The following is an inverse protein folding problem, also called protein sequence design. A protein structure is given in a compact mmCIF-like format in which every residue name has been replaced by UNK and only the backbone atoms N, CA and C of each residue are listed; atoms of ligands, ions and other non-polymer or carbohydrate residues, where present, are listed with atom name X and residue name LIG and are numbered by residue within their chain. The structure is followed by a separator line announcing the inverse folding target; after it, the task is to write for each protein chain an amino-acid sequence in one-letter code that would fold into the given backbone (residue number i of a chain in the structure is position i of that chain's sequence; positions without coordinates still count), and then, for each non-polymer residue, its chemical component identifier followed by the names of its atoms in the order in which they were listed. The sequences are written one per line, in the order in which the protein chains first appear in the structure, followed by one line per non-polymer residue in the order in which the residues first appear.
data_IF_101039728471
#
_entry.id   IF_101039728471
#
_cell.length_a   1.000
_cell.length_b   1.000
_cell.length_c   1.000
_cell.angle_alpha   90.00
_cell.angle_beta   90.00
_cell.angle_gamma   90.00
#
_symmetry.space_group_name_H-M   'P 1'
#
loop_
_entity.id
_entity.type
_entity.pdbx_description
1 polymer ?
#
# COMPACT_ATOMS: atom_id res chain seq x y z
N UNK A 1 5.05 -46.59 -36.28
CA UNK A 1 3.84 -46.11 -36.15
C UNK A 1 3.38 -46.64 -34.68
N UNK A 2 2.66 -45.76 -33.85
CA UNK A 2 2.47 -45.34 -32.41
C UNK A 2 1.92 -46.42 -32.43
N UNK A 3 1.53 -47.32 -30.98
CA UNK A 3 0.58 -48.03 -30.90
C UNK A 3 -0.67 -47.01 -29.91
N UNK A 4 -2.30 -47.49 -30.19
CA UNK A 4 -3.03 -46.61 -30.14
C UNK A 4 -3.61 -47.87 -28.79
N UNK A 5 -4.14 -47.18 -27.76
CA UNK A 5 -5.10 -47.74 -26.90
C UNK A 5 -6.42 -46.93 -26.62
N UNK A 6 -7.49 -47.52 -26.74
CA UNK A 6 -8.68 -47.01 -26.58
C UNK A 6 -9.92 -47.35 -25.42
N UNK A 7 -8.79 -48.38 -24.44
CA UNK A 7 -9.62 -47.92 -23.05
C UNK A 7 -8.69 -48.07 -22.21
N UNK A 8 -7.65 -47.05 -22.48
CA UNK A 8 -6.42 -46.61 -21.67
C UNK A 8 -5.09 -47.77 -20.76
N UNK A 9 -4.58 -47.40 -19.76
CA UNK A 9 -3.36 -48.18 -19.64
C UNK A 9 -3.36 -48.82 -18.01
N UNK A 10 -3.47 -49.35 -17.80
CA UNK A 10 -3.76 -49.73 -16.28
C UNK A 10 -2.22 -50.01 -15.88
N UNK A 11 -1.21 -49.33 -14.90
CA UNK A 11 -0.30 -49.57 -14.72
C UNK A 11 0.29 -50.41 -13.58
N UNK A 12 -0.76 -51.11 -12.45
CA UNK A 12 -1.20 -52.08 -11.34
C UNK A 12 0.15 -51.58 -10.30
N UNK A 13 0.26 -49.97 -10.79
CA UNK A 13 1.41 -49.42 -9.68
C UNK A 13 2.84 -50.14 -10.55
N UNK A 14 3.10 -50.39 -11.23
CA UNK A 14 4.48 -50.34 -12.06
C UNK A 14 4.69 -48.81 -12.86
N UNK A 15 5.95 -48.74 -12.99
CA UNK A 15 6.71 -47.85 -13.42
C UNK A 15 6.59 -47.45 -15.25
N UNK A 16 6.01 -46.26 -15.57
CA UNK A 16 5.97 -45.78 -17.03
C UNK A 16 7.84 -45.36 -17.22
N UNK A 17 8.23 -46.03 -18.05
CA UNK A 17 10.18 -46.02 -18.37
C UNK A 17 10.17 -45.07 -19.55
N UNK A 18 11.35 -43.92 -19.77
CA UNK A 18 11.66 -43.42 -20.99
C UNK A 18 10.78 -42.47 -21.00
N UNK A 19 9.63 -41.98 -20.48
CA UNK A 19 8.54 -40.92 -20.49
C UNK A 19 9.18 -39.43 -21.11
N UNK A 20 9.03 -39.07 -22.16
CA UNK A 20 9.51 -37.67 -22.67
C UNK A 20 8.58 -36.70 -22.14
N UNK A 21 9.52 -35.35 -21.92
CA UNK A 21 8.60 -34.00 -21.56
C UNK A 21 7.64 -33.69 -22.29
N UNK A 22 6.32 -33.26 -21.35
CA UNK A 22 5.47 -32.89 -22.03
C UNK A 22 5.52 -32.09 -23.73
N UNK A 23 4.52 -31.64 -24.29
CA UNK A 23 4.67 -31.01 -25.19
C UNK A 23 2.98 -29.94 -25.42
N UNK A 24 1.75 -30.76 -25.12
CA UNK A 24 0.86 -30.34 -25.32
C UNK A 24 0.20 -30.76 -23.82
N UNK A 25 -1.06 -30.03 -23.57
CA UNK A 25 -2.22 -30.23 -22.44
C UNK A 25 -2.06 -31.58 -21.91
N UNK A 26 -2.78 -32.45 -22.66
CA UNK A 26 -2.93 -33.83 -22.72
C UNK A 26 -1.71 -35.13 -22.60
N UNK A 27 -0.40 -34.49 -22.64
CA UNK A 27 0.82 -35.45 -22.25
C UNK A 27 0.90 -35.59 -21.22
N UNK A 28 1.50 -37.23 -20.67
CA UNK A 28 1.67 -37.39 -19.48
C UNK A 28 2.85 -36.84 -18.92
N UNK A 29 2.92 -36.53 -17.73
CA UNK A 29 4.38 -35.27 -17.30
C UNK A 29 4.65 -36.74 -16.74
N UNK A 30 6.18 -36.23 -16.90
CA UNK A 30 7.59 -36.99 -16.36
C UNK A 30 7.80 -36.09 -15.19
N UNK A 31 8.55 -36.94 -13.90
CA UNK A 31 8.49 -36.45 -12.51
C UNK A 31 9.65 -35.42 -12.49
N UNK A 32 10.61 -35.16 -13.72
CA UNK A 32 11.94 -34.57 -13.81
C UNK A 32 10.90 -33.11 -14.47
N UNK A 33 10.36 -33.04 -15.46
CA UNK A 33 9.13 -31.89 -15.96
C UNK A 33 8.67 -31.56 -14.73
N UNK A 34 8.00 -32.00 -13.79
CA UNK A 34 7.51 -31.48 -12.85
C UNK A 34 8.18 -30.69 -11.77
N UNK A 35 8.91 -31.81 -10.94
CA UNK A 35 10.25 -31.21 -10.66
C UNK A 35 11.05 -29.90 -11.17
N UNK A 36 11.37 -29.93 -12.17
CA UNK A 36 11.72 -29.06 -13.07
C UNK A 36 11.01 -27.67 -12.66
N UNK A 37 9.92 -27.47 -13.14
CA UNK A 37 8.45 -26.24 -12.73
C UNK A 37 8.05 -26.13 -11.20
N UNK A 38 8.61 -27.13 -10.11
CA UNK A 38 8.46 -27.23 -8.95
C UNK A 38 9.47 -26.65 -8.34
N UNK A 39 10.92 -26.40 -9.24
CA UNK A 39 12.17 -26.51 -8.41
C UNK A 39 12.55 -24.77 -7.81
N UNK A 40 12.88 -24.65 -6.70
CA UNK A 40 12.70 -23.82 -5.33
C UNK A 40 11.67 -23.18 -5.03
N UNK A 41 10.51 -24.27 -4.94
CA UNK A 41 9.82 -23.88 -4.29
C UNK A 41 8.88 -25.25 -3.32
N UNK A 42 9.09 -25.31 -2.10
CA UNK A 42 8.89 -26.30 -0.73
C UNK A 42 7.46 -26.04 -1.02
N UNK A 43 6.28 -26.53 -1.05
CA UNK A 43 4.81 -26.23 -1.21
C UNK A 43 4.27 -26.61 0.53
N UNK A 44 4.00 -26.37 1.27
CA UNK A 44 3.48 -26.44 2.39
C UNK A 44 1.73 -26.35 2.23
N UNK A 45 1.17 -27.14 3.32
CA UNK A 45 -0.42 -27.00 2.99
C UNK A 45 -0.69 -25.79 3.50
N UNK A 46 -1.73 -25.46 3.08
CA UNK A 46 -2.30 -24.15 3.84
C UNK A 46 -2.43 -23.70 5.18
N UNK A 47 -2.10 -22.52 5.35
CA UNK A 47 -2.30 -21.66 7.12
C UNK A 47 -3.82 -20.96 7.15
N UNK A 48 -4.61 -20.94 7.91
CA UNK A 48 -5.70 -20.48 8.17
C UNK A 48 -5.65 -18.86 8.22
N UNK A 49 -4.44 -18.74 9.04
CA UNK A 49 -4.41 -17.20 9.32
C UNK A 49 -2.24 -16.82 9.84
N UNK A 50 -2.13 -15.66 8.78
CA UNK A 50 -0.73 -15.27 9.33
C UNK A 50 -0.77 -13.98 10.19
N UNK A 51 -0.03 -13.84 11.16
CA UNK A 51 0.66 -12.93 12.25
C UNK A 51 0.52 -11.38 11.35
N UNK A 52 0.74 -10.58 11.89
CA UNK A 52 0.54 -8.98 11.58
C UNK A 52 1.64 -7.92 12.73
N UNK A 53 1.56 -8.86 14.12
CA UNK A 53 2.77 -8.32 14.92
C UNK A 53 2.85 -9.70 15.67
N UNK A 54 3.64 -9.15 16.37
CA UNK A 54 4.36 -10.70 17.03
C UNK A 54 3.34 -10.85 18.34
N UNK A 55 3.49 -12.38 18.04
CA UNK A 55 2.58 -13.14 18.71
C UNK A 55 3.34 -14.28 19.89
N UNK A 56 2.36 -14.44 21.06
CA UNK A 56 3.28 -14.66 22.19
C UNK A 56 3.47 -16.10 21.67
N UNK A 57 4.45 -17.28 21.92
CA UNK A 57 4.45 -18.20 21.89
C UNK A 57 3.82 -19.26 23.07
N UNK A 58 3.52 -18.71 24.20
CA UNK A 58 2.89 -19.88 25.22
C UNK A 58 1.78 -19.23 25.48
N UNK A 59 0.94 -18.09 24.84
CA UNK A 59 0.02 -17.55 24.79
C UNK A 59 -0.48 -16.52 23.66
N UNK A 60 -0.61 -17.56 22.16
CA UNK A 60 -0.64 -16.40 21.07
C UNK A 60 -2.07 -15.78 21.16
N UNK A 61 -3.36 -16.01 22.41
CA UNK A 61 -4.39 -15.06 21.66
C UNK A 61 -5.56 -15.84 21.32
N UNK A 62 -7.04 -15.55 20.83
CA UNK A 62 -8.05 -16.07 20.57
C UNK A 62 -7.83 -15.47 19.02
N UNK A 63 -7.57 -14.61 18.61
CA UNK A 63 -7.55 -14.39 16.97
C UNK A 63 -5.94 -13.89 16.61
N UNK A 64 -6.08 -13.92 15.54
CA UNK A 64 -4.94 -13.70 14.67
C UNK A 64 -5.25 -12.93 13.38
N UNK A 65 -4.86 -11.92 12.94
CA UNK A 65 -5.73 -11.02 11.72
C UNK A 65 -7.19 -10.91 11.47
N UNK A 66 -7.72 -10.55 12.74
CA UNK A 66 -9.52 -10.86 12.90
C UNK A 66 -9.87 -12.30 12.65
N UNK A 67 -8.81 -13.01 12.76
CA UNK A 67 -9.52 -14.79 12.47
C UNK A 67 -9.55 -14.91 13.63
N UNK A 68 -10.71 -15.45 13.93
CA UNK A 68 -10.72 -16.24 14.86
C UNK A 68 -10.60 -17.63 15.11
N UNK A 69 -9.53 -18.18 15.68
CA UNK A 69 -8.77 -19.40 15.85
C UNK A 69 -9.60 -20.55 16.96
N UNK A 70 -9.63 -21.96 16.18
CA UNK A 70 -10.01 -23.19 16.92
C UNK A 70 -8.65 -24.14 16.89
N UNK A 71 -8.78 -24.97 18.04
CA UNK A 71 -7.80 -25.75 17.83
C UNK A 71 -7.43 -27.11 16.87
N UNK A 72 -6.65 -26.72 16.71
CA UNK A 72 -5.61 -27.44 15.31
C UNK A 72 -5.46 -26.58 13.87
N UNK A 73 -6.32 -25.71 14.59
CA UNK A 73 -5.49 -24.33 12.72
C UNK A 73 -4.12 -23.90 13.04
N UNK A 74 -4.00 -24.57 11.47
CA UNK A 74 -3.00 -23.72 10.95
C UNK A 74 -2.05 -22.32 11.30
N UNK A 75 -1.26 -21.89 11.79
CA UNK A 75 -0.82 -20.46 11.40
C UNK A 75 0.29 -20.24 11.11
N UNK A 76 0.82 -19.29 10.22
CA UNK A 76 1.98 -18.79 10.25
C UNK A 76 2.21 -17.22 10.82
N UNK A 77 3.56 -18.01 11.51
CA UNK A 77 4.16 -16.58 12.32
C UNK A 77 5.38 -16.00 11.73
N UNK A 78 5.07 -14.88 11.23
CA UNK A 78 6.37 -14.39 9.77
C UNK A 78 7.01 -12.62 11.03
N UNK A 79 6.20 -11.93 12.11
CA UNK A 79 6.30 -10.70 12.48
C UNK A 79 6.88 -11.38 13.77
N UNK A 80 7.84 -11.99 14.54
CA UNK A 80 8.24 -12.05 15.58
C UNK A 80 9.39 -11.76 15.60
N UNK A 81 9.55 -10.95 16.80
CA UNK A 81 10.52 -10.35 17.41
C UNK A 81 11.55 -10.85 17.43
N UNK A 82 12.19 -12.06 17.68
CA UNK A 82 13.18 -12.99 17.15
C UNK A 82 12.59 -13.68 16.36
N UNK A 83 13.30 -13.35 15.31
CA UNK A 83 13.46 -14.08 14.27
C UNK A 83 13.12 -15.36 13.81
N UNK A 84 14.27 -16.25 14.79
CA UNK A 84 14.27 -17.72 15.02
C UNK A 84 13.08 -18.37 15.08
N UNK A 85 11.76 -17.56 15.93
CA UNK A 85 10.42 -17.87 16.41
C UNK A 85 9.48 -18.48 15.39
N UNK A 86 9.69 -17.13 13.99
CA UNK A 86 9.06 -17.20 12.68
C UNK A 86 9.06 -19.02 12.33
N UNK A 87 7.91 -18.96 11.76
CA UNK A 87 7.17 -20.63 10.92
C UNK A 87 5.72 -21.25 11.24
N UNK A 88 5.65 -21.64 10.92
CA UNK A 88 4.44 -22.85 10.95
C UNK A 88 3.83 -23.32 12.08
N UNK A 89 2.89 -22.80 12.92
CA UNK A 89 2.63 -23.73 13.90
C UNK A 89 0.95 -23.95 13.99
N UNK A 90 0.72 -24.60 14.86
CA UNK A 90 -0.54 -25.29 15.12
C UNK A 90 -0.90 -24.51 16.20
N UNK A 91 -2.11 -24.12 16.21
CA UNK A 91 -2.77 -23.09 17.68
C UNK A 91 -3.61 -24.05 17.89
N UNK A 92 -3.58 -24.55 19.71
CA UNK A 92 -4.18 -25.06 20.53
C UNK A 92 -5.17 -24.40 21.41
N UNK A 93 -4.67 -23.27 21.96
CA UNK A 93 -5.82 -22.73 22.97
C UNK A 93 -5.01 -20.88 23.00
N UNK A 94 -6.58 -19.92 23.73
CA UNK A 94 -5.36 -18.85 23.40
C UNK A 94 -4.43 -18.48 24.76
N UNK A 95 -4.27 -19.36 25.39
CA UNK A 95 -3.50 -19.27 26.42
C UNK A 95 -2.87 -20.61 26.71
N UNK A 96 -2.81 -21.48 25.44
CA UNK A 96 -1.55 -23.19 24.95
C UNK A 96 -0.59 -22.41 24.50
N UNK A 97 0.46 -23.26 25.01
CA UNK A 97 2.04 -22.95 24.12
C UNK A 97 1.34 -23.55 22.27
N UNK A 98 2.18 -22.73 21.62
CA UNK A 98 2.10 -23.11 20.00
C UNK A 98 2.72 -24.01 19.81
N UNK A 99 2.41 -25.21 18.89
CA UNK A 99 3.95 -26.46 18.59
C UNK A 99 4.03 -26.25 17.32
N UNK A 100 5.15 -25.87 16.66
CA UNK A 100 5.45 -26.31 15.17
C UNK A 100 4.38 -27.30 14.04
N UNK A 101 3.98 -26.84 12.90
CA UNK A 101 3.17 -28.27 12.47
C UNK A 101 4.30 -29.31 11.91
N UNK A 102 3.81 -30.25 12.29
CA UNK A 102 4.58 -31.36 11.95
C UNK A 102 5.58 -31.37 10.53
N UNK A 103 5.07 -31.00 9.58
CA UNK A 103 5.31 -30.69 8.20
C UNK A 103 6.67 -29.79 8.27
N UNK A 104 6.78 -28.90 9.02
CA UNK A 104 7.61 -27.56 9.41
C UNK A 104 8.19 -27.45 10.90
N UNK A 105 9.12 -28.73 11.24
CA UNK A 105 9.26 -28.71 12.55
C UNK A 105 11.06 -29.05 12.63
N UNK A 106 11.56 -29.09 11.56
CA UNK A 106 12.65 -29.68 11.40
C UNK A 106 13.58 -28.95 10.34
N UNK A 107 14.93 -28.78 10.46
CA UNK A 107 15.83 -28.22 9.46
C UNK A 107 15.56 -28.39 8.09
N UNK A 108 15.15 -29.61 7.95
CA UNK A 108 15.23 -30.69 6.77
C UNK A 108 13.95 -30.40 5.96
N UNK A 109 12.69 -29.83 6.65
CA UNK A 109 11.41 -29.77 6.37
C UNK A 109 11.03 -28.39 6.11
N UNK A 110 12.07 -27.14 7.03
CA UNK A 110 11.97 -26.00 6.67
C UNK A 110 12.72 -25.18 5.99
N UNK A 111 13.27 -25.23 4.49
CA UNK A 111 14.65 -24.96 3.66
C UNK A 111 14.12 -23.49 2.65
N UNK A 112 14.95 -23.01 2.54
CA UNK A 112 14.98 -21.99 1.80
C UNK A 112 13.79 -22.62 0.56
N UNK A 113 12.73 -21.22 -0.03
CA UNK A 113 12.04 -21.46 -0.72
C UNK A 113 10.49 -22.07 0.05
N UNK A 114 10.57 -22.37 1.15
CA UNK A 114 9.73 -23.03 1.16
C UNK A 114 8.40 -22.57 1.26
N UNK A 115 7.52 -22.50 0.94
CA UNK A 115 6.14 -21.65 0.45
C UNK A 115 4.90 -21.89 1.30
N UNK A 116 3.76 -21.16 1.71
CA UNK A 116 2.65 -21.92 1.92
C UNK A 116 1.77 -20.46 1.81
N UNK A 117 0.69 -20.93 1.65
CA UNK A 117 -0.95 -20.06 1.25
C UNK A 117 -1.34 -19.56 2.67
N UNK A 118 -1.84 -18.51 3.06
CA UNK A 118 -2.60 -18.25 3.86
C UNK A 118 -4.24 -17.66 3.37
N UNK A 119 -5.08 -18.60 4.18
CA UNK A 119 -6.64 -18.10 3.56
C UNK A 119 -7.46 -17.11 3.88
N UNK A 120 -7.16 -16.95 5.17
CA UNK A 120 -7.74 -15.57 5.78
C UNK A 120 -7.69 -14.75 6.43
N UNK A 121 -7.94 -13.79 6.67
CA UNK A 121 -7.52 -12.95 7.53
C UNK A 121 -8.14 -11.42 6.68
N UNK A 122 -7.67 -9.91 7.14
CA UNK A 122 -8.16 -8.83 7.20
C UNK A 122 -7.08 -8.30 5.82
N UNK A 123 -5.47 -9.04 6.37
CA UNK A 123 -4.52 -8.20 5.75
C UNK A 123 -3.53 -9.28 4.90
N UNK A 124 -3.57 -10.56 5.01
CA UNK A 124 -2.92 -11.75 4.86
C UNK A 124 -3.58 -12.41 3.53
N UNK A 125 -5.11 -12.33 4.15
CA UNK A 125 -5.89 -13.72 2.96
C UNK A 125 -5.49 -13.66 1.71
N UNK A 126 -5.43 -14.76 0.98
CA UNK A 126 -5.21 -15.33 -0.52
C UNK A 126 -4.13 -14.85 -0.46
N UNK A 127 -3.13 -14.87 0.13
CA UNK A 127 -1.78 -14.94 0.15
C UNK A 127 -0.71 -15.60 0.53
N UNK A 128 0.29 -16.29 -0.32
CA UNK A 128 1.36 -16.89 -0.14
C UNK A 128 2.67 -16.11 0.36
N UNK A 129 3.36 -17.15 0.79
CA UNK A 129 4.44 -16.37 1.92
C UNK A 129 5.73 -17.34 1.69
N UNK A 130 6.35 -17.28 1.42
CA UNK A 130 8.14 -17.81 0.66
C UNK A 130 9.73 -17.61 1.68
N UNK A 131 9.53 -18.27 2.56
CA UNK A 131 11.29 -18.43 3.17
C UNK A 131 12.01 -17.72 2.07
N UNK A 132 12.61 -16.94 2.44
CA UNK A 132 13.46 -16.00 1.52
C UNK A 132 14.93 -16.28 2.67
N UNK A 133 14.90 -16.82 3.49
CA UNK A 133 16.17 -17.00 4.49
C UNK A 133 16.95 -17.84 3.85
N UNK A 134 18.63 -17.56 3.42
CA UNK A 134 19.64 -18.68 2.51
C UNK A 134 20.05 -19.36 3.62
N UNK A 135 20.36 -20.59 2.72
CA UNK A 135 20.62 -21.71 4.02
C UNK A 135 22.07 -21.92 4.29
N UNK A 136 22.44 -22.21 5.01
CA UNK A 136 22.16 -23.77 5.84
C UNK A 136 20.93 -22.86 6.84
N UNK A 137 20.43 -23.55 7.36
CA UNK A 137 19.13 -23.12 8.07
C UNK A 137 19.13 -24.48 9.24
N UNK A 138 19.47 -23.92 10.43
CA UNK A 138 19.01 -24.62 11.87
C UNK A 138 17.61 -23.82 12.55
N UNK A 139 16.88 -24.63 12.83
CA UNK A 139 15.69 -24.37 13.18
C UNK A 139 15.82 -23.77 14.92
N UNK A 140 15.00 -22.79 15.16
CA UNK A 140 14.66 -22.45 16.48
C UNK A 140 16.27 -21.90 17.06
N UNK A 141 17.27 -21.51 15.69
CA UNK A 141 18.36 -20.32 16.13
C UNK A 141 18.83 -19.51 14.69
N UNK A 142 18.20 -20.15 14.02
CA UNK A 142 18.73 -18.89 12.62
C UNK A 142 17.49 -18.29 12.33
N UNK A 143 17.48 -16.84 12.01
CA UNK A 143 15.97 -15.75 11.80
C UNK A 143 15.71 -16.28 10.45
N UNK A 144 14.51 -16.74 10.54
CA UNK A 144 13.46 -17.40 9.25
C UNK A 144 12.45 -16.23 8.51
N UNK A 145 13.16 -15.79 7.73
CA UNK A 145 12.26 -14.21 7.16
C UNK A 145 11.03 -14.78 5.72
N UNK A 146 9.95 -14.79 6.01
CA UNK A 146 8.67 -14.63 5.17
C UNK A 146 8.59 -13.78 4.62
N UNK A 147 8.74 -13.72 2.59
CA UNK A 147 8.44 -12.61 2.39
C UNK A 147 7.35 -13.27 1.54
N UNK A 148 6.33 -11.75 1.23
CA UNK A 148 5.16 -12.45 -0.07
C UNK A 148 5.72 -12.83 -1.32
N UNK A 149 5.23 -13.89 -1.38
CA UNK A 149 5.19 -14.17 -3.18
C UNK A 149 4.17 -13.93 -4.13
N UNK A 150 3.10 -14.20 -3.72
CA UNK A 150 1.96 -13.83 -4.55
C UNK A 150 0.71 -14.03 -3.80
N UNK A 151 -0.60 -13.04 -4.22
CA UNK A 151 -1.67 -13.05 -4.09
C UNK A 151 -2.10 -11.69 -2.62
N UNK A 152 -3.24 -11.66 -2.08
CA UNK A 152 -3.45 -10.41 -1.63
C UNK A 152 -3.39 -9.09 -1.86
N UNK A 153 -4.55 -8.04 -1.71
CA UNK A 153 -3.97 -6.44 -1.79
C UNK A 153 -2.42 -6.05 -0.95
N UNK A 154 -1.69 -6.07 -2.59
CA UNK A 154 0.01 -5.75 -2.43
C UNK A 154 -0.08 -4.09 -1.72
N UNK A 155 -1.10 -3.20 -1.90
CA UNK A 155 -1.28 -2.03 -1.14
C UNK A 155 -2.49 -1.43 -0.74
N UNK A 156 -1.92 -0.49 0.11
CA UNK A 156 -3.01 -0.06 1.25
C UNK A 156 -2.91 1.06 0.66
N UNK A 157 -4.17 2.29 0.27
CA UNK A 157 -3.96 3.58 -0.11
C UNK A 157 -4.39 4.71 1.09
N UNK A 158 -3.03 5.71 1.03
CA UNK A 158 -3.27 6.42 2.54
C UNK A 158 -4.56 7.98 1.92
N UNK A 159 -4.60 8.65 2.96
CA UNK A 159 -5.20 9.82 2.68
C UNK A 159 -5.08 10.48 1.21
N UNK A 160 -6.19 10.89 0.73
CA UNK A 160 -6.22 11.65 -0.91
C UNK A 160 -5.58 10.55 -1.80
N UNK A 161 -5.31 9.71 -1.59
CA UNK A 161 -5.93 8.39 -2.55
C UNK A 161 -6.87 7.40 -2.78
N UNK A 162 -7.07 7.03 -3.56
CA UNK A 162 -8.37 5.73 -4.31
C UNK A 162 -7.03 4.70 -4.42
N UNK A 163 -6.91 3.54 -4.12
CA UNK A 163 -6.98 2.02 -4.51
C UNK A 163 -8.38 1.37 -5.30
N UNK A 164 -8.33 0.99 -6.40
CA UNK A 164 -9.61 0.07 -6.82
C UNK A 164 -8.86 -0.87 -8.26
N UNK A 165 -8.97 -2.13 -7.25
CA UNK A 165 -8.48 -3.22 -7.57
C UNK A 165 -6.86 -3.03 -7.28
N UNK A 166 -6.63 -3.01 -9.04
CA UNK A 166 -4.80 -2.46 -9.03
C UNK A 166 -4.49 -0.89 -9.55
N UNK A 167 -5.27 0.02 -9.47
CA UNK A 167 -5.12 0.93 -9.70
C UNK A 167 -5.13 2.12 -8.64
N UNK A 168 -4.23 2.78 -9.08
CA UNK A 168 -4.16 4.00 -7.92
C UNK A 168 -4.63 4.94 -8.48
N UNK A 169 -5.65 6.31 -8.01
CA UNK A 169 -5.25 6.94 -8.40
C UNK A 169 -5.85 8.18 -7.35
N UNK A 170 -5.50 9.93 -8.12
CA UNK A 170 -5.77 10.51 -6.76
C UNK A 170 -7.53 10.93 -6.34
N UNK A 171 -7.71 10.95 -4.96
CA UNK A 171 -8.44 10.96 -4.97
C UNK A 171 -8.93 12.71 -4.40
N UNK A 172 -9.73 13.41 -5.27
CA UNK A 172 -10.14 14.70 -5.50
C UNK A 172 -11.39 14.79 -4.56
N UNK A 173 -11.11 15.79 -3.47
CA UNK A 173 -12.27 16.16 -2.75
C UNK A 173 -13.43 16.95 -3.83
N UNK A 174 -14.63 16.75 -3.69
CA UNK A 174 -15.46 17.59 -4.80
C UNK A 174 -15.20 19.07 -4.07
N UNK A 175 -15.38 20.03 -4.71
CA UNK A 175 -14.57 21.53 -4.79
C UNK A 175 -13.62 21.65 -3.47
N UNK A 176 -12.50 20.55 -3.93
CA UNK A 176 -11.53 20.61 -2.94
C UNK A 176 -9.79 21.38 -3.67
N UNK A 177 -10.36 22.07 -4.87
CA UNK A 177 -9.44 22.49 -5.74
C UNK A 177 -8.48 21.93 -6.02
N UNK A 178 -8.80 20.45 -6.86
CA UNK A 178 -7.79 19.29 -7.05
C UNK A 178 -8.93 18.61 -8.27
N UNK A 179 -8.70 18.82 -8.98
CA UNK A 179 -9.13 18.16 -10.82
C UNK A 179 -8.40 16.76 -11.26
N UNK A 180 -8.98 15.39 -11.43
CA UNK A 180 -8.26 14.53 -11.83
C UNK A 180 -8.85 14.14 -13.16
N UNK A 181 -8.87 13.91 -14.45
CA UNK A 181 -8.62 12.90 -15.61
C UNK A 181 -7.67 12.11 -15.43
N UNK A 182 -8.06 11.67 -17.02
CA UNK A 182 -7.24 10.79 -18.00
C UNK A 182 -5.86 11.61 -18.51
N UNK A 183 -5.85 12.86 -18.62
CA UNK A 183 -4.86 13.71 -19.04
C UNK A 183 -3.69 13.56 -18.04
N UNK A 184 -4.42 13.96 -16.51
CA UNK A 184 -3.63 13.78 -15.37
C UNK A 184 -4.27 14.52 -13.77
N UNK A 185 -3.57 15.42 -13.19
CA UNK A 185 -3.92 15.99 -12.29
C UNK A 185 -3.81 17.47 -12.29
N UNK A 186 -4.57 18.19 -11.99
CA UNK A 186 -4.87 19.71 -12.53
C UNK A 186 -5.31 20.66 -11.03
N UNK A 187 -4.91 21.76 -11.06
CA UNK A 187 -5.72 22.34 -9.88
C UNK A 187 -6.76 23.01 -10.74
N UNK A 188 -8.07 23.00 -9.85
CA UNK A 188 -9.27 23.42 -10.21
C UNK A 188 -9.25 24.40 -10.25
N UNK A 189 -9.56 25.41 -11.36
CA UNK A 189 -9.44 26.69 -11.86
C UNK A 189 -10.82 27.12 -11.53
N UNK A 190 -11.99 26.63 -10.98
CA UNK A 190 -13.06 26.98 -10.62
C UNK A 190 -12.81 27.67 -9.09
N UNK A 191 -11.72 26.96 -7.98
CA UNK A 191 -11.53 27.48 -7.16
C UNK A 191 -10.87 28.94 -6.84
N UNK A 192 -11.17 30.15 -6.47
CA UNK A 192 -10.58 31.21 -6.43
C UNK A 192 -9.17 31.32 -6.19
N UNK A 193 -8.28 32.10 -7.01
CA UNK A 193 -6.66 31.75 -6.08
C UNK A 193 -6.62 33.28 -5.51
N UNK A 194 -7.03 33.32 -4.09
CA UNK A 194 -7.28 34.67 -3.19
C UNK A 194 -5.54 34.46 -2.05
N UNK A 195 -5.02 35.86 -2.30
CA UNK A 195 -4.49 36.73 -1.48
C UNK A 195 -4.67 37.58 -0.56
N UNK A 196 -5.08 37.48 0.77
CA UNK A 196 -5.44 38.93 1.36
C UNK A 196 -3.96 39.15 2.85
N UNK A 197 -3.77 40.40 3.01
CA UNK A 197 -2.66 41.02 3.97
C UNK A 197 -3.45 41.82 3.92
N UNK A 198 -2.57 42.54 5.36
CA UNK A 198 -3.15 43.91 5.65
C UNK A 198 -2.31 44.66 5.92
N UNK A 199 -2.32 46.16 5.19
CA UNK A 199 -1.57 46.86 4.76
C UNK A 199 -1.31 48.36 5.50
N UNK A 200 -0.54 49.52 4.78
CA UNK A 200 -0.41 50.81 5.45
C UNK A 200 0.99 50.40 6.65
N UNK A 201 1.57 51.69 6.41
CA UNK A 201 3.05 51.39 6.95
C UNK A 201 3.39 53.00 7.75
N UNK A 202 2.25 54.13 7.55
CA UNK A 202 1.89 55.01 8.12
C UNK A 202 2.89 56.67 7.14
N UNK A 203 3.58 55.93 6.28
CA UNK A 203 4.19 57.00 5.63
C UNK A 203 4.11 56.91 4.04
N UNK A 204 3.19 55.79 3.09
CA UNK A 204 3.54 55.71 1.84
C UNK A 204 2.23 55.95 1.42
N UNK A 205 2.21 56.57 0.61
CA UNK A 205 0.84 56.62 0.09
C UNK A 205 1.05 56.06 -1.64
N UNK A 206 1.82 54.97 -2.24
CA UNK A 206 1.83 53.88 -3.37
C UNK A 206 2.19 52.85 -2.59
N UNK A 207 1.44 51.74 -2.06
CA UNK A 207 1.77 50.20 -1.52
C UNK A 207 2.19 49.32 -2.39
N UNK A 208 2.60 48.71 -2.74
CA UNK A 208 2.93 47.18 -3.65
C UNK A 208 2.60 46.67 -2.98
N UNK A 209 1.72 45.95 -3.51
CA UNK A 209 0.91 44.26 -2.52
C UNK A 209 0.74 43.28 -3.26
N UNK A 210 2.02 42.44 -3.18
CA UNK A 210 2.34 41.30 -3.73
C UNK A 210 1.65 40.26 -3.46
N UNK A 211 0.67 39.73 -4.67
CA UNK A 211 -0.02 38.77 -4.68
C UNK A 211 0.58 37.61 -5.12
N UNK A 212 1.25 37.41 -6.65
CA UNK A 212 2.23 35.88 -6.68
C UNK A 212 0.84 35.07 -7.37
N UNK A 213 0.24 35.73 -8.24
CA UNK A 213 -1.08 35.21 -8.92
C UNK A 213 -1.00 34.68 -10.23
N UNK A 214 0.15 35.27 -11.08
CA UNK A 214 1.07 34.96 -12.12
C UNK A 214 -0.26 35.71 -13.47
N UNK A 215 -0.53 36.23 -13.03
CA UNK A 215 -1.79 37.46 -13.79
C UNK A 215 -2.40 38.71 -13.63
N UNK A 216 -2.76 39.17 -14.57
CA UNK A 216 -3.16 40.53 -14.47
C UNK A 216 -4.43 40.84 -13.94
N UNK A 217 -5.28 39.36 -14.85
CA UNK A 217 -6.69 39.66 -14.57
C UNK A 217 -7.23 39.27 -12.76
N UNK A 218 -7.24 40.21 -12.66
CA UNK A 218 -7.14 40.01 -10.91
C UNK A 218 -8.41 41.01 -10.70
N UNK A 219 -8.88 40.58 -9.33
CA UNK A 219 -10.37 41.79 -8.66
C UNK A 219 -9.95 42.04 -7.43
N UNK A 220 -9.60 43.43 -7.09
CA UNK A 220 -9.18 43.63 -6.10
C UNK A 220 -10.03 44.29 -4.65
N UNK A 221 -10.03 43.65 -3.78
CA UNK A 221 -10.94 44.32 -2.73
C UNK A 221 -10.16 45.20 -1.38
N UNK A 222 -10.17 46.06 -0.92
CA UNK A 222 -9.44 46.73 0.03
C UNK A 222 -10.91 47.14 1.18
N UNK A 223 -10.37 46.76 2.44
CA UNK A 223 -11.52 47.35 3.30
C UNK A 223 -11.07 47.62 4.71
N UNK A 224 -11.40 48.50 5.68
CA UNK A 224 -11.02 48.80 6.82
C UNK A 224 -10.89 47.98 7.33
N UNK A 225 -9.64 47.28 7.76
CA UNK A 225 -9.59 46.80 9.05
C UNK A 225 -10.52 46.26 10.21
N UNK A 226 -11.23 47.69 10.61
CA UNK A 226 -11.72 47.65 12.31
C UNK A 226 -13.03 47.86 11.47
N UNK A 227 -13.68 48.41 10.43
CA UNK A 227 -15.11 48.71 10.29
C UNK A 227 -15.77 47.98 9.28
N UNK A 228 -14.31 46.93 8.64
CA UNK A 228 -14.77 46.23 7.23
C UNK A 228 -15.79 47.07 6.28
N UNK A 229 -15.61 48.34 6.29
CA UNK A 229 -16.14 49.23 5.07
C UNK A 229 -15.01 49.37 3.86
N UNK A 230 -15.81 49.56 2.80
CA UNK A 230 -14.79 49.35 1.52
C UNK A 230 -14.72 50.35 1.34
N UNK A 231 -13.18 50.74 0.87
CA UNK A 231 -12.05 51.71 0.30
C UNK A 231 -12.03 51.07 -1.14
N UNK A 232 -11.77 52.67 -1.39
CA UNK A 232 -11.26 52.70 -2.92
C UNK A 232 -10.20 53.48 -3.58
N UNK A 233 -8.66 52.93 -3.21
CA UNK A 233 -7.65 53.14 -3.62
C UNK A 233 -7.63 53.31 -5.07
N UNK A 234 -6.53 53.92 -5.84
CA UNK A 234 -6.27 53.69 -6.85
C UNK A 234 -5.66 52.76 -7.30
N UNK A 235 -6.15 51.67 -7.95
CA UNK A 235 -5.24 50.21 -7.99
C UNK A 235 -4.86 50.01 -9.73
N UNK A 236 -3.37 49.75 -9.38
CA UNK A 236 -2.48 49.84 -10.86
C UNK A 236 -1.97 48.13 -10.51
N UNK A 237 -2.19 47.30 -11.62
CA UNK A 237 -1.49 46.13 -11.99
C UNK A 237 -0.57 46.57 -12.41
N UNK A 238 0.87 46.52 -11.75
CA UNK A 238 2.08 46.71 -12.27
C UNK A 238 3.01 45.62 -12.71
N UNK A 239 2.51 44.55 -12.64
CA UNK A 239 3.54 43.07 -12.75
C UNK A 239 2.38 42.23 -12.81
N UNK A 240 2.52 40.77 -13.30
CA UNK A 240 1.55 39.67 -12.88
C UNK A 240 1.79 39.34 -11.96
N UNK A 241 2.08 39.95 -10.48
CA UNK A 241 2.37 39.06 -9.08
C UNK A 241 2.14 40.63 -8.25
N UNK A 242 2.19 41.69 -8.81
CA UNK A 242 1.91 42.62 -8.06
C UNK A 242 0.69 43.84 -8.40
N UNK A 243 0.04 43.98 -7.50
CA UNK A 243 -0.64 45.43 -7.37
C UNK A 243 -0.62 46.56 -6.28
N UNK A 244 -0.44 47.77 -6.89
CA UNK A 244 0.36 48.84 -6.32
C UNK A 244 -1.34 49.93 -5.96
N UNK A 245 -1.29 49.61 -4.65
CA UNK A 245 -2.53 50.78 -4.07
C UNK A 245 -1.87 51.74 -3.90
N UNK A 246 -2.67 53.45 -4.55
CA UNK A 246 -2.48 54.58 -4.08
C UNK A 246 -3.70 55.14 -3.51
N UNK A 247 -3.21 55.83 -2.34
CA UNK A 247 -3.91 56.48 -1.37
C UNK A 247 -3.75 58.09 -1.24
N UNK A 248 -4.44 58.96 -1.38
CA UNK A 248 -4.70 60.15 -0.83
C UNK A 248 -4.09 60.85 0.50
N UNK A 249 -3.94 60.15 1.58
CA UNK A 249 -3.06 59.99 2.19
C UNK A 249 -2.42 58.77 3.11
N UNK A 250 -0.89 58.25 3.28
CA UNK A 250 -0.72 57.34 3.18
C UNK A 250 -1.41 56.36 4.70
N UNK A 251 -2.17 55.34 4.63
CA UNK A 251 -2.91 54.72 5.28
C UNK A 251 -1.80 54.10 7.03
N UNK A 252 -2.11 54.56 7.95
CA UNK A 252 -2.14 53.62 9.53
C UNK A 252 -1.32 52.94 9.06
N UNK A 253 -0.06 52.47 10.21
CA UNK A 253 0.03 50.53 10.55
C UNK A 253 -1.18 49.70 10.45
N UNK A 254 -1.21 48.48 8.98
CA UNK A 254 -2.43 47.88 9.09
C UNK A 254 -3.52 48.18 9.21
N UNK A 255 -3.61 49.36 8.76
CA UNK A 255 -5.28 49.66 8.73
C UNK A 255 -6.05 49.39 7.71
N UNK A 256 -5.76 48.94 6.87
CA UNK A 256 -6.73 48.17 5.71
C UNK A 256 -6.14 46.60 5.32
N UNK A 257 -7.56 46.00 5.19
CA UNK A 257 -7.24 44.61 4.76
C UNK A 257 -7.58 44.81 3.13
N UNK A 258 -6.40 43.92 2.29
CA UNK A 258 -6.69 44.18 0.84
C UNK A 258 -6.69 42.71 0.99
N UNK A 259 -7.59 41.88 -0.21
CA UNK A 259 -7.85 40.67 -0.57
C UNK A 259 -7.76 40.79 -2.02
N UNK A 260 -6.67 39.97 -3.12
CA UNK A 260 -6.70 40.24 -4.34
C UNK A 260 -7.40 38.66 -4.62
N UNK A 261 -7.82 38.35 -6.03
CA UNK A 261 -8.91 37.38 -6.44
C UNK A 261 -8.30 37.28 -7.81
N UNK A 262 -7.37 36.02 -8.29
CA UNK A 262 -7.66 35.39 -9.72
C UNK A 262 -7.65 34.53 -9.85
#
# INVERSE_FOLDING_TARGET
MARKFFNGIDFTGQKGINLGSPSVASDAANKAYVDAKVNGNVWKEAVRAASTTNISLSAPGSTIDDVTLSAGDAILLKNQTDGSENGIYVWAGASAALVRRADANSSENLVPGTTVVVEEGTKNHDTSFTLSTDGPITLDTTALTFVKSGGGDTYINGDGLSLTGTTFSVKAKPQGGITVDSTGVSVDNTVARVKSADIGDGNTTAIAFVHNLGTYDVVVSVKDKTSHDEVYPDVTATDLNTVTLTFATAPTTGEFRVTVIG
#
